data_IF_986873264861
#
_entry.id   IF_986873264861
#
_cell.length_a   1.000
_cell.length_b   1.000
_cell.length_c   1.000
_cell.angle_alpha   90.00
_cell.angle_beta   90.00
_cell.angle_gamma   90.00
#
_symmetry.space_group_name_H-M   'P 1'
#
loop_
_entity.id
_entity.type
_entity.pdbx_description
1 polymer ?
#
# COMPACT_ATOMS: atom_id res chain seq x y z
N UNK A 1 -23.10 -20.14 -12.11
CA UNK A 1 -22.82 -18.68 -12.00
C UNK A 1 -22.07 -18.11 -11.30
N UNK A 2 -21.49 -17.09 -11.53
CA UNK A 2 -20.10 -16.56 -11.05
C UNK A 2 -21.21 -14.71 -10.50
N UNK A 3 -21.19 -15.03 -9.63
CA UNK A 3 -22.18 -14.11 -8.92
C UNK A 3 -21.22 -12.67 -8.19
N UNK A 4 -21.89 -11.37 -9.01
CA UNK A 4 -21.50 -10.10 -8.83
C UNK A 4 -20.67 -9.50 -7.47
N UNK A 5 -21.37 -10.18 -6.80
CA UNK A 5 -21.32 -9.78 -4.90
C UNK A 5 -19.90 -9.42 -4.53
N UNK A 6 -19.26 -11.13 -5.00
CA UNK A 6 -17.90 -11.27 -4.48
C UNK A 6 -16.47 -10.44 -5.06
N UNK A 7 -16.82 -9.94 -6.14
CA UNK A 7 -15.98 -9.54 -7.36
C UNK A 7 -15.17 -8.21 -7.20
N UNK A 8 -15.69 -7.03 -6.45
CA UNK A 8 -15.20 -6.17 -7.33
C UNK A 8 -13.91 -5.68 -6.63
N UNK A 9 -13.37 -6.54 -5.27
CA UNK A 9 -12.01 -6.38 -4.28
C UNK A 9 -11.02 -7.23 -5.18
N UNK A 10 -11.43 -8.50 -5.58
CA UNK A 10 -10.29 -8.89 -6.37
C UNK A 10 -9.51 -8.30 -7.37
N UNK A 11 -8.20 -8.45 -7.52
CA UNK A 11 -7.38 -8.21 -8.40
C UNK A 11 -7.89 -8.77 -10.01
N UNK A 12 -7.81 -8.34 -10.99
CA UNK A 12 -7.59 -8.45 -12.17
C UNK A 12 -7.57 -9.95 -12.75
N UNK A 13 -6.14 -10.05 -12.88
CA UNK A 13 -5.16 -10.78 -13.04
C UNK A 13 -5.36 -12.12 -12.05
N UNK A 14 -5.94 -11.91 -10.91
CA UNK A 14 -6.14 -13.48 -10.11
C UNK A 14 -7.66 -13.80 -10.52
N UNK A 15 -8.21 -12.88 -10.94
CA UNK A 15 -9.81 -13.27 -11.58
C UNK A 15 -9.59 -14.07 -12.69
N UNK A 16 -8.76 -13.47 -13.52
CA UNK A 16 -8.80 -14.19 -15.32
C UNK A 16 -7.97 -15.56 -15.11
N UNK A 17 -6.87 -15.29 -14.23
CA UNK A 17 -6.64 -16.59 -13.56
C UNK A 17 -7.27 -17.58 -12.87
N UNK A 18 -8.14 -17.14 -12.34
CA UNK A 18 -9.19 -18.37 -11.42
C UNK A 18 -10.36 -18.73 -12.77
N UNK A 19 -10.47 -17.96 -13.47
CA UNK A 19 -11.48 -18.28 -14.66
C UNK A 19 -10.72 -19.46 -15.65
N UNK A 20 -9.84 -19.10 -16.08
CA UNK A 20 -8.84 -19.81 -16.70
C UNK A 20 -8.64 -21.46 -16.09
N UNK A 21 -8.64 -21.40 -14.42
CA UNK A 21 -8.64 -22.75 -14.16
C UNK A 21 -9.58 -23.64 -14.22
N UNK A 22 -11.01 -23.07 -14.50
CA UNK A 22 -12.09 -23.79 -14.86
C UNK A 22 -12.64 -24.57 -16.07
N UNK A 23 -12.12 -23.74 -17.20
CA UNK A 23 -11.75 -24.01 -18.52
C UNK A 23 -12.87 -24.26 -19.32
N UNK A 24 -14.57 -24.16 -18.92
CA UNK A 24 -15.25 -24.42 -20.06
C UNK A 24 -15.82 -23.46 -20.74
N UNK A 25 -15.57 -22.31 -20.70
CA UNK A 25 -15.72 -21.65 -21.48
C UNK A 25 -14.60 -20.16 -22.13
N UNK A 26 -13.53 -20.17 -21.43
CA UNK A 26 -12.71 -19.72 -21.15
C UNK A 26 -11.31 -19.84 -22.14
N UNK A 27 -11.01 -19.08 -22.94
CA UNK A 27 -10.26 -19.65 -24.18
C UNK A 27 -8.43 -19.87 -23.84
N UNK A 28 -8.06 -19.36 -22.34
CA UNK A 28 -6.89 -19.09 -22.32
C UNK A 28 -6.49 -19.67 -21.31
N UNK A 29 -5.23 -20.62 -21.22
CA UNK A 29 -4.91 -21.50 -20.09
C UNK A 29 -4.32 -20.62 -18.66
N UNK A 30 -4.32 -21.31 -17.85
CA UNK A 30 -3.45 -20.40 -16.84
C UNK A 30 -1.94 -20.08 -16.91
N UNK A 31 -1.77 -21.34 -17.59
CA UNK A 31 -0.07 -20.94 -18.25
C UNK A 31 -0.07 -20.06 -19.27
N UNK A 32 -0.69 -19.77 -20.39
CA UNK A 32 -1.40 -18.62 -20.92
C UNK A 32 -1.61 -17.21 -20.28
N UNK A 33 -2.00 -17.01 -19.12
CA UNK A 33 -2.37 -15.94 -18.60
C UNK A 33 -1.18 -15.58 -17.96
N UNK A 34 -0.61 -16.21 -16.99
CA UNK A 34 0.71 -16.05 -16.88
C UNK A 34 1.53 -15.30 -17.25
N UNK A 35 1.77 -16.11 -18.77
CA UNK A 35 2.98 -15.66 -20.21
C UNK A 35 2.39 -14.28 -20.13
N UNK A 36 1.23 -14.10 -20.46
CA UNK A 36 1.06 -12.64 -21.22
C UNK A 36 1.21 -11.09 -19.72
N UNK A 37 1.26 -12.10 -18.88
CA UNK A 37 1.45 -11.34 -17.53
C UNK A 37 2.36 -10.41 -17.21
N UNK A 38 3.27 -11.89 -17.16
CA UNK A 38 5.03 -11.42 -17.15
C UNK A 38 5.26 -10.61 -18.61
N UNK A 39 4.98 -10.55 -19.92
CA UNK A 39 5.31 -10.50 -21.22
C UNK A 39 4.80 -8.68 -20.61
N UNK A 40 3.63 -8.18 -20.16
CA UNK A 40 3.18 -7.01 -19.95
C UNK A 40 4.10 -6.35 -18.82
N UNK A 41 4.44 -7.18 -17.90
CA UNK A 41 5.22 -6.97 -16.51
C UNK A 41 6.55 -6.28 -16.64
N UNK A 42 7.05 -6.41 -17.66
CA UNK A 42 8.67 -6.20 -18.20
C UNK A 42 8.59 -4.95 -19.08
N UNK A 43 7.21 -4.32 -19.79
CA UNK A 43 7.43 -3.42 -20.82
C UNK A 43 6.36 -2.13 -20.31
N UNK A 44 5.37 -2.87 -19.35
CA UNK A 44 4.56 -1.42 -18.73
C UNK A 44 5.03 -0.48 -17.14
N UNK A 45 5.07 0.32 -16.90
CA UNK A 45 5.62 1.02 -15.21
C UNK A 45 4.62 0.75 -15.01
N UNK A 46 3.36 0.65 -15.07
CA UNK A 46 2.09 0.26 -14.53
C UNK A 46 1.41 -0.67 -14.23
N UNK A 47 0.64 -1.27 -13.59
CA UNK A 47 0.49 -2.53 -12.51
C UNK A 47 -0.97 -2.79 -13.70
N UNK A 48 -1.05 -3.89 -14.47
CA UNK A 48 -1.99 -4.23 -14.98
C UNK A 48 -3.44 -4.36 -14.39
N UNK A 49 -3.22 -4.75 -13.43
CA UNK A 49 -4.82 -5.01 -12.30
C UNK A 49 -4.94 -3.18 -12.48
N UNK A 50 -4.29 -2.10 -12.67
CA UNK A 50 -5.05 -0.95 -12.51
C UNK A 50 -5.29 -0.08 -13.62
N UNK A 51 -4.64 -0.65 -15.03
CA UNK A 51 -4.23 -0.19 -16.39
C UNK A 51 -4.85 -1.11 -17.05
N UNK A 52 -6.26 -0.79 -17.31
CA UNK A 52 -7.70 -0.92 -18.42
C UNK A 52 -6.53 -0.93 -19.64
N UNK A 53 -5.69 -0.19 -20.09
CA UNK A 53 -5.43 0.07 -21.53
C UNK A 53 -3.76 -0.76 -21.55
N UNK A 54 -3.55 -1.63 -20.42
CA UNK A 54 -2.64 -2.81 -20.52
C UNK A 54 -2.71 -3.84 -21.50
N UNK A 55 -2.09 -4.04 -22.00
CA UNK A 55 -2.13 -5.15 -23.40
C UNK A 55 -2.71 -6.66 -22.73
N UNK A 56 -2.18 -7.00 -21.45
CA UNK A 56 -2.58 -7.93 -20.52
C UNK A 56 -4.39 -7.92 -20.53
N UNK A 57 -4.81 -6.48 -19.90
CA UNK A 57 -6.40 -6.26 -19.72
C UNK A 57 -6.50 -6.08 -21.03
N UNK A 58 -6.49 -6.14 -22.05
CA UNK A 58 -6.99 -6.03 -23.64
C UNK A 58 -6.91 -7.49 -23.89
N UNK A 59 -5.83 -8.27 -23.57
CA UNK A 59 -5.75 -9.45 -24.51
C UNK A 59 -6.84 -10.56 -23.63
N UNK A 60 -6.73 -10.35 -22.04
CA UNK A 60 -8.24 -10.90 -21.55
C UNK A 60 -9.18 -10.94 -21.25
N UNK A 61 -9.70 -9.09 -21.61
CA UNK A 61 -10.82 -9.00 -21.85
C UNK A 61 -11.37 -9.75 -22.99
N UNK A 62 -10.62 -9.47 -24.23
CA UNK A 62 -11.30 -10.04 -25.58
C UNK A 62 -11.23 -11.18 -25.39
N UNK A 63 -10.50 -11.76 -24.39
CA UNK A 63 -10.83 -13.59 -24.21
C UNK A 63 -12.18 -13.84 -23.26
N UNK A 64 -12.40 -13.16 -22.64
CA UNK A 64 -13.50 -12.48 -21.88
C UNK A 64 -14.91 -12.00 -22.15
N UNK A 65 -14.78 -11.72 -23.08
CA UNK A 65 -16.07 -11.01 -24.19
C UNK A 65 -16.71 -12.02 -24.64
N UNK A 66 -16.67 -13.17 -24.69
CA UNK A 66 -17.56 -14.39 -24.78
C UNK A 66 -18.67 -14.64 -24.07
N UNK A 67 -18.42 -14.39 -22.23
CA UNK A 67 -18.79 -14.92 -20.80
C UNK A 67 -19.02 -13.93 -20.78
N UNK A 68 -18.28 -12.28 -20.05
CA UNK A 68 -18.94 -10.92 -19.51
C UNK A 68 -19.09 -9.92 -20.57
N UNK A 69 -20.32 -9.50 -21.01
CA UNK A 69 -20.07 -7.95 -21.34
C UNK A 69 -21.38 -7.57 -20.87
N UNK A 70 -20.37 -6.26 -20.37
CA UNK A 70 -20.81 -4.98 -19.41
C UNK A 70 -20.05 -3.80 -19.39
N UNK A 71 -21.14 -2.98 -19.01
CA UNK A 71 -20.63 -1.77 -19.47
C UNK A 71 -19.18 -0.78 -18.38
N UNK A 72 -19.61 -2.27 -16.83
CA UNK A 72 -18.78 -1.39 -15.99
C UNK A 72 -17.64 -2.23 -15.92
N UNK A 73 -16.64 -2.86 -16.50
CA UNK A 73 -15.66 -3.48 -16.99
C UNK A 73 -14.49 -2.42 -16.85
N UNK A 74 -14.39 -1.67 -16.83
CA UNK A 74 -13.39 -0.08 -16.93
C UNK A 74 -13.33 0.18 -15.46
N UNK A 75 -14.33 -0.03 -14.78
CA UNK A 75 -14.74 0.42 -13.03
C UNK A 75 -13.79 -0.30 -12.15
N UNK A 76 -13.43 -1.87 -12.80
CA UNK A 76 -13.12 -2.58 -12.46
C UNK A 76 -11.09 -2.27 -11.96
N UNK A 77 -10.47 -1.62 -13.04
CA UNK A 77 -9.24 -1.31 -13.37
C UNK A 77 -9.02 0.59 -12.76
N UNK A 78 -9.79 1.19 -12.41
CA UNK A 78 -9.28 2.26 -11.93
C UNK A 78 -9.32 2.53 -10.62
N UNK A 79 -8.34 2.50 -9.98
CA UNK A 79 -7.79 2.42 -8.97
C UNK A 79 -8.53 3.52 -8.01
N UNK A 80 -9.58 3.57 -7.27
CA UNK A 80 -10.34 4.59 -6.41
C UNK A 80 -9.22 5.64 -5.51
N UNK A 81 -7.61 4.97 -5.80
CA UNK A 81 -6.70 6.07 -5.23
C UNK A 81 -5.45 5.94 -5.88
N UNK A 82 -4.42 6.80 -5.56
CA UNK A 82 -3.20 7.18 -6.23
C UNK A 82 -2.17 5.88 -5.71
N UNK A 83 -2.36 5.96 -4.38
CA UNK A 83 -1.43 5.21 -2.62
C UNK A 83 -1.67 3.62 -3.63
N UNK A 84 -0.86 3.39 -4.86
CA UNK A 84 -1.70 1.72 -5.16
C UNK A 84 -0.04 1.65 -5.07
N UNK A 85 0.59 0.40 -4.33
CA UNK A 85 1.74 0.48 -4.71
C UNK A 85 2.02 -0.52 -6.18
N UNK A 86 2.99 -0.26 -6.99
CA UNK A 86 3.18 -1.44 -8.07
C UNK A 86 3.73 -2.80 -8.01
N UNK A 87 3.04 -3.72 -8.82
CA UNK A 87 3.05 -5.24 -8.63
C UNK A 87 3.98 -5.61 -7.56
N UNK A 88 5.13 -5.41 -8.26
CA UNK A 88 6.55 -5.77 -8.14
C UNK A 88 6.78 -6.07 -6.40
N UNK A 89 6.46 -4.92 -5.78
CA UNK A 89 5.80 -4.74 -4.63
C UNK A 89 4.99 -5.31 -3.41
N UNK A 90 4.15 -5.52 -4.11
CA UNK A 90 2.61 -6.05 -3.70
C UNK A 90 3.04 -7.64 -2.97
N UNK A 91 3.51 -7.90 -1.85
CA UNK A 91 3.81 -8.72 -0.82
C UNK A 91 2.61 -8.78 0.31
N UNK A 92 2.47 -8.11 0.41
CA UNK A 92 0.90 -8.08 1.50
C UNK A 92 0.07 -8.86 1.52
N UNK A 93 -0.79 -9.57 2.61
CA UNK A 93 -1.81 -10.29 2.51
C UNK A 93 -2.57 -10.84 3.77
N UNK A 94 -3.77 -11.16 3.77
CA UNK A 94 -4.34 -11.86 4.84
C UNK A 94 -4.60 -12.92 5.02
N UNK A 95 -3.66 -14.09 5.51
CA UNK A 95 -4.13 -15.36 5.60
C UNK A 95 -6.08 -16.26 5.98
N UNK A 96 -6.12 -15.32 6.62
CA UNK A 96 -7.45 -15.75 6.92
C UNK A 96 -8.28 -15.74 5.59
N UNK A 97 -8.38 -14.20 5.36
CA UNK A 97 -9.04 -14.17 4.01
C UNK A 97 -8.55 -15.06 2.84
N UNK A 98 -7.30 -15.58 2.93
CA UNK A 98 -6.91 -16.97 1.42
C UNK A 98 -8.02 -17.77 1.75
N UNK A 99 -7.89 -18.36 3.59
CA UNK A 99 -8.66 -18.98 3.90
C UNK A 99 -10.16 -19.26 3.36
N UNK A 100 -10.78 -17.86 3.51
CA UNK A 100 -12.32 -18.09 3.47
C UNK A 100 -12.32 -18.00 2.10
N UNK A 101 -11.88 -17.51 0.98
CA UNK A 101 -11.87 -17.53 -0.06
C UNK A 101 -11.61 -19.08 -0.49
N UNK A 102 -10.98 -19.76 0.15
CA UNK A 102 -10.84 -21.37 -0.40
C UNK A 102 -12.00 -22.21 -0.06
N UNK A 103 -12.86 -21.64 0.92
CA UNK A 103 -14.03 -22.34 1.53
C UNK A 103 -15.45 -22.18 0.42
N UNK A 104 -15.25 -20.57 0.28
CA UNK A 104 -16.42 -19.64 -0.94
C UNK A 104 -16.17 -19.97 -2.57
N UNK A 105 -14.90 -19.94 -2.76
CA UNK A 105 -14.66 -19.75 -4.17
C UNK A 105 -13.26 -21.05 -4.46
N UNK A 106 -13.18 -21.86 -4.31
CA UNK A 106 -12.51 -23.21 -4.52
C UNK A 106 -10.97 -23.32 -5.05
N UNK A 107 -10.56 -21.29 -5.21
CA UNK A 107 -9.41 -20.86 -5.49
C UNK A 107 -9.21 -19.73 -4.76
N UNK A 108 -7.58 -19.38 -4.16
CA UNK A 108 -7.67 -18.15 -3.56
C UNK A 108 -7.25 -16.97 -4.55
N UNK A 109 -7.48 -15.43 -4.49
CA UNK A 109 -7.46 -14.65 -5.13
C UNK A 109 -6.58 -13.43 -4.51
N UNK A 110 -5.57 -12.63 -4.84
CA UNK A 110 -5.25 -11.11 -4.79
C UNK A 110 -6.65 -10.28 -4.56
N UNK A 111 -6.36 -10.09 -3.44
CA UNK A 111 -7.42 -8.43 -3.12
C UNK A 111 -6.77 -7.17 -3.45
N UNK A 112 -7.37 -6.75 -4.35
CA UNK A 112 -6.79 -5.11 -4.92
C UNK A 112 -6.45 -4.47 -3.87
N UNK A 113 -7.41 -4.14 -2.88
CA UNK A 113 -7.23 -3.33 -1.34
C UNK A 113 -5.90 -3.69 -0.25
N UNK A 114 -5.06 -5.15 -1.00
CA UNK A 114 -3.77 -5.65 -0.37
C UNK A 114 -2.65 -4.94 -0.95
N UNK A 115 -2.90 -4.00 -2.32
CA UNK A 115 -2.02 -3.61 -3.08
C UNK A 115 -1.99 -1.38 -2.89
N UNK A 116 -2.88 -1.60 -1.58
CA UNK A 116 -2.71 0.06 -1.08
C UNK A 116 -1.16 0.38 -0.06
N UNK A 117 -0.96 0.98 -0.39
CA UNK A 117 0.05 1.62 0.53
C UNK A 117 0.02 1.73 1.98
N UNK A 118 -1.17 2.60 2.41
CA UNK A 118 -2.01 2.67 3.71
C UNK A 118 -2.63 1.48 3.85
N UNK A 119 -2.86 0.38 3.69
CA UNK A 119 -3.23 -0.68 3.75
C UNK A 119 -2.59 -1.77 4.73
N UNK A 120 -2.46 -1.53 6.00
CA UNK A 120 -1.51 -2.51 6.49
C UNK A 120 -2.49 -3.22 7.14
N UNK A 121 -3.70 -3.33 7.72
CA UNK A 121 -4.45 -4.08 8.55
C UNK A 121 -5.54 -4.35 7.63
N UNK A 122 -5.94 -6.01 7.66
CA UNK A 122 -7.05 -6.04 7.14
C UNK A 122 -8.54 -5.39 8.35
N UNK A 123 -9.67 -5.25 7.24
CA UNK A 123 -10.46 -4.79 7.90
C UNK A 123 -11.72 -6.25 8.19
N UNK A 124 -11.81 -6.98 7.69
CA UNK A 124 -12.48 -7.80 7.58
C UNK A 124 -12.10 -8.97 9.53
N UNK A 125 -11.00 -9.22 9.17
CA UNK A 125 -10.41 -10.21 10.44
C UNK A 125 -9.28 -9.33 11.41
N UNK A 126 -9.15 -8.12 11.01
CA UNK A 126 -8.87 -7.16 12.50
C UNK A 126 -7.53 -7.38 12.76
N UNK A 127 -6.78 -7.92 11.63
CA UNK A 127 -5.12 -8.33 11.82
C UNK A 127 -4.07 -7.55 10.86
N UNK A 128 -3.37 -7.39 11.49
CA UNK A 128 -2.08 -6.95 10.47
C UNK A 128 -2.29 -7.49 9.42
N UNK A 129 -1.45 -6.94 8.11
CA UNK A 129 -0.71 -8.24 7.03
C UNK A 129 0.06 -9.13 7.39
N UNK A 130 0.14 -9.90 6.51
CA UNK A 130 1.84 -9.92 6.15
C UNK A 130 2.19 -10.43 5.38
N UNK A 131 3.51 -9.84 5.27
CA UNK A 131 4.59 -9.91 4.00
C UNK A 131 5.29 -10.78 3.60
N UNK A 132 4.76 -11.58 2.36
CA UNK A 132 5.57 -12.73 1.92
C UNK A 132 6.92 -12.31 1.52
N UNK A 133 7.96 -13.46 1.11
CA UNK A 133 9.41 -12.85 0.70
C UNK A 133 9.15 -12.54 -1.15
N UNK A 134 10.28 -11.26 -0.84
CA UNK A 134 9.86 -9.95 -1.92
C UNK A 134 10.69 -10.35 -3.12
N UNK A 135 11.25 -12.01 -2.91
CA UNK A 135 11.99 -12.38 -4.55
C UNK A 135 11.50 -12.88 -5.26
N UNK A 136 10.13 -13.79 -4.95
CA UNK A 136 9.43 -14.70 -4.91
C UNK A 136 8.40 -14.43 -5.96
N UNK A 137 7.40 -13.45 -5.72
CA UNK A 137 5.98 -13.44 -6.37
C UNK A 137 6.42 -12.73 -7.98
N UNK A 138 5.67 -13.34 -8.73
CA UNK A 138 5.99 -13.35 -10.04
C UNK A 138 4.42 -13.51 -10.87
N UNK A 139 3.47 -13.66 -10.48
CA UNK A 139 2.78 -14.37 -11.01
C UNK A 139 1.29 -13.77 -10.98
N UNK A 140 0.61 -13.84 -12.19
CA UNK A 140 -0.98 -13.21 -12.24
C UNK A 140 -1.96 -13.71 -10.47
N UNK A 141 -1.82 -14.92 -10.43
CA UNK A 141 -2.28 -15.30 -9.32
C UNK A 141 -1.16 -15.72 -8.39
N UNK A 142 -0.58 -14.89 -7.89
CA UNK A 142 0.29 -14.78 -6.71
C UNK A 142 -0.60 -15.49 -4.94
N UNK A 143 -2.06 -15.50 -4.87
CA UNK A 143 -2.51 -16.57 -3.81
C UNK A 143 -1.98 -17.26 -3.42
N UNK A 144 -1.90 -18.14 -4.38
CA UNK A 144 -1.21 -19.38 -3.77
C UNK A 144 0.29 -19.61 -3.76
N UNK A 145 1.12 -18.20 -3.95
CA UNK A 145 1.95 -18.15 -3.82
C UNK A 145 2.47 -18.12 -2.31
N UNK A 146 1.31 -16.99 -1.83
CA UNK A 146 1.45 -16.19 -0.30
C UNK A 146 0.86 -17.64 0.61
N UNK A 147 0.06 -18.68 0.18
CA UNK A 147 -0.41 -20.01 1.07
C UNK A 147 1.20 -20.67 0.96
N UNK A 148 1.64 -21.29 -0.23
CA UNK A 148 3.20 -21.93 0.33
C UNK A 148 3.67 -20.93 1.54
N UNK A 149 4.30 -19.50 1.06
CA UNK A 149 5.22 -18.88 2.32
C UNK A 149 4.53 -18.87 3.43
N UNK A 150 3.59 -18.57 3.55
CA UNK A 150 2.85 -18.98 5.48
C UNK A 150 2.90 -20.65 5.87
N UNK A 151 2.37 -21.60 5.03
CA UNK A 151 2.24 -22.58 5.45
C UNK A 151 4.20 -23.20 5.65
N UNK A 152 4.59 -22.56 4.77
CA UNK A 152 6.27 -22.79 5.13
C UNK A 152 6.72 -22.33 6.27
N UNK A 153 6.30 -20.70 6.85
CA UNK A 153 7.04 -20.21 7.91
C UNK A 153 7.86 -19.13 7.13
N UNK A 154 7.96 -18.85 6.00
CA UNK A 154 8.87 -18.12 4.99
C UNK A 154 7.53 -16.47 4.66
N UNK A 155 7.42 -16.26 6.27
CA UNK A 155 6.73 -14.76 6.40
C UNK A 155 7.68 -13.70 6.84
N UNK A 156 7.36 -13.02 6.83
CA UNK A 156 8.16 -11.58 7.47
C UNK A 156 7.81 -11.76 9.04
N UNK A 157 8.53 -11.48 9.95
CA UNK A 157 8.47 -11.17 11.46
C UNK A 157 7.32 -10.28 11.69
N UNK A 158 6.76 -9.51 10.64
CA UNK A 158 6.15 -8.49 11.08
C UNK A 158 4.79 -8.74 11.16
N UNK A 159 3.99 -9.29 11.77
CA UNK A 159 2.93 -9.50 11.96
C UNK A 159 2.15 -9.88 13.34
N UNK A 160 3.46 -10.04 14.02
CA UNK A 160 3.06 -10.16 15.34
C UNK A 160 3.63 -9.56 16.90
N UNK A 161 3.72 -7.77 16.13
CA UNK A 161 4.37 -7.27 17.05
C UNK A 161 3.41 -5.68 17.36
N UNK A 162 2.04 -5.78 16.62
CA UNK A 162 1.09 -5.09 17.49
C UNK A 162 0.27 -5.11 18.14
N UNK A 163 -0.15 -4.62 19.46
CA UNK A 163 -1.53 -4.99 20.34
C UNK A 163 -3.16 -4.60 19.36
N UNK A 164 -3.75 -5.38 19.60
CA UNK A 164 -4.97 -5.06 18.73
C UNK A 164 -5.46 -4.05 19.44
N UNK A 165 -5.14 -2.74 20.38
CA UNK A 165 -5.60 -1.46 20.17
C UNK A 165 -5.23 -0.58 19.00
N UNK A 166 -3.65 -0.72 19.27
CA UNK A 166 -2.63 -0.26 17.88
C UNK A 166 -3.32 -0.68 16.08
N UNK A 167 -3.66 -2.50 16.42
CA UNK A 167 -4.33 -2.70 14.85
C UNK A 167 -6.28 -1.80 14.77
N UNK A 168 -6.84 -1.95 15.93
CA UNK A 168 -7.67 -0.82 15.92
C UNK A 168 -7.79 0.61 15.45
N UNK A 169 -6.57 1.45 16.13
CA UNK A 169 -6.37 2.65 15.57
C UNK A 169 -5.98 2.69 13.77
N UNK A 170 -5.28 1.82 13.74
CA UNK A 170 -5.00 1.81 12.17
C UNK A 170 -5.59 1.50 11.24
N UNK A 171 -6.69 1.04 11.89
CA UNK A 171 -7.84 0.78 10.98
C UNK A 171 -8.95 2.16 10.22
N UNK A 172 -8.68 2.98 11.91
CA UNK A 172 -9.61 4.10 11.73
C UNK A 172 -8.84 4.93 10.86
N UNK A 173 -7.55 5.47 11.11
CA UNK A 173 -6.16 6.19 9.90
C UNK A 173 -7.02 5.33 8.88
N UNK A 174 -6.59 4.48 8.21
CA UNK A 174 -7.04 3.78 6.91
C UNK A 174 -8.46 4.01 6.27
N UNK A 175 -9.22 3.89 7.67
CA UNK A 175 -11.02 4.35 6.84
C UNK A 175 -11.20 6.27 6.14
N UNK A 176 -9.99 6.91 7.38
CA UNK A 176 -9.48 8.77 6.68
C UNK A 176 -9.29 8.50 6.19
N UNK A 177 -8.08 7.82 5.30
CA UNK A 177 -7.66 8.12 4.20
C UNK A 177 -8.26 7.49 2.86
N UNK A 178 -9.28 6.65 3.65
CA UNK A 178 -10.28 6.24 2.04
C UNK A 178 -11.17 7.30 2.31
N UNK A 179 -11.81 7.94 3.15
CA UNK A 179 -12.92 9.20 3.40
C UNK A 179 -12.36 10.29 2.28
N UNK A 180 -10.80 10.03 2.77
CA UNK A 180 -9.82 11.41 2.22
C UNK A 180 -9.85 11.25 0.24
N UNK A 181 -9.80 9.93 -0.27
CA UNK A 181 -9.62 9.61 -1.58
C UNK A 181 -10.76 9.54 -1.83
N UNK A 182 -12.10 9.16 -1.69
CA UNK A 182 -13.09 9.23 -2.20
C UNK A 182 -14.12 10.80 -2.59
N UNK A 183 -13.35 11.43 -1.55
CA UNK A 183 -13.70 12.96 -1.65
C UNK A 183 -13.23 14.12 -1.88
N UNK A 184 -11.99 13.78 -2.52
CA UNK A 184 -10.54 14.44 -3.11
C UNK A 184 -11.18 15.15 -3.97
N UNK A 185 -11.59 14.57 -4.75
CA UNK A 185 -12.04 15.79 -6.48
C UNK A 185 -13.53 16.57 -5.80
N UNK A 186 -14.03 17.01 -4.77
CA UNK A 186 -15.18 17.86 -4.48
C UNK A 186 -14.56 18.91 -3.70
N UNK A 187 -13.17 19.02 -3.16
CA UNK A 187 -12.74 19.87 -2.05
C UNK A 187 -11.39 20.10 -2.26
N UNK A 188 -10.72 20.68 -2.80
CA UNK A 188 -9.39 21.71 -2.64
C UNK A 188 -8.41 21.38 -0.90
N UNK A 189 -9.40 21.58 -0.25
CA UNK A 189 -8.53 21.18 1.61
C UNK A 189 -8.23 19.61 1.92
N UNK A 190 -9.54 19.01 1.17
CA UNK A 190 -8.87 17.63 1.30
C UNK A 190 -8.14 16.85 0.04
N UNK A 191 -8.50 16.93 -0.67
CA UNK A 191 -7.21 17.28 -1.73
C UNK A 191 -5.60 17.49 -1.14
N UNK A 192 -5.29 18.62 -0.68
CA UNK A 192 -4.43 19.65 0.04
C UNK A 192 -3.94 18.67 1.15
N UNK A 193 -4.92 17.76 1.60
CA UNK A 193 -4.82 16.80 2.86
C UNK A 193 -4.44 15.65 2.79
N UNK A 194 -4.77 15.25 1.70
CA UNK A 194 -4.72 13.36 1.03
C UNK A 194 -3.44 14.00 0.71
N UNK A 195 -2.70 14.81 -0.44
CA UNK A 195 -1.59 14.55 -0.71
C UNK A 195 -0.54 15.08 0.06
N UNK A 196 -0.47 16.01 1.71
CA UNK A 196 -0.23 15.85 2.48
C UNK A 196 0.04 14.57 3.77
N UNK A 197 -0.92 13.92 3.44
CA UNK A 197 -1.04 12.19 3.84
C UNK A 197 0.04 11.25 3.31
N UNK A 198 0.42 11.77 1.80
CA UNK A 198 0.95 11.05 1.15
C UNK A 198 2.49 11.33 1.35
N UNK A 199 2.89 12.14 1.43
CA UNK A 199 3.89 12.67 1.50
C UNK A 199 4.50 12.63 3.03
N UNK A 200 4.09 12.52 3.89
CA UNK A 200 4.20 12.10 5.20
C UNK A 200 4.75 10.93 4.97
N UNK A 201 3.79 9.58 5.03
CA UNK A 201 4.21 8.32 4.36
C UNK A 201 5.74 8.04 3.83
N UNK A 202 5.94 9.05 2.59
CA UNK A 202 6.55 8.53 1.83
C UNK A 202 8.03 9.41 2.94
N UNK A 203 8.14 10.75 3.27
CA UNK A 203 9.46 11.23 4.61
C UNK A 203 8.99 9.85 5.27
N UNK A 204 8.53 9.55 6.00
CA UNK A 204 8.91 8.28 7.44
C UNK A 204 9.39 7.06 7.02
N UNK A 205 8.86 6.64 5.66
CA UNK A 205 9.55 5.56 4.91
C UNK A 205 10.40 5.29 3.97
N UNK A 206 10.93 6.37 4.11
CA UNK A 206 12.40 6.82 3.12
C UNK A 206 13.28 5.68 3.49
N UNK A 207 13.70 4.89 2.64
CA UNK A 207 14.90 4.08 2.51
C UNK A 207 15.94 4.53 3.27
N UNK A 208 16.62 3.88 4.72
CA UNK A 208 17.00 3.87 5.62
C UNK A 208 17.43 5.30 6.27
N UNK A 209 16.98 6.14 5.77
CA UNK A 209 16.93 7.99 6.03
C UNK A 209 15.46 7.96 7.64
N UNK A 210 14.45 7.23 6.52
CA UNK A 210 13.02 7.86 7.53
C UNK A 210 12.88 6.81 8.61
N UNK A 211 12.60 7.40 9.57
CA UNK A 211 12.51 7.27 10.93
C UNK A 211 11.48 5.71 11.36
N UNK A 212 10.42 5.37 10.27
CA UNK A 212 10.18 3.83 10.52
C UNK A 212 10.59 2.86 10.26
N UNK A 213 11.94 3.36 9.32
CA UNK A 213 12.68 2.12 8.37
C UNK A 213 13.53 1.52 9.51
N UNK A 214 13.62 0.48 9.40
CA UNK A 214 14.01 -0.64 10.25
C UNK A 214 15.69 -1.29 9.85
N UNK A 215 17.22 -0.65 10.19
CA UNK A 215 18.39 -0.99 9.59
C UNK A 215 17.95 -2.14 8.88
N UNK A 216 17.38 -3.42 9.23
CA UNK A 216 17.63 -4.70 9.11
C UNK A 216 17.82 -5.17 7.83
N UNK A 217 16.85 -3.91 6.66
CA UNK A 217 16.85 -4.36 5.36
C UNK A 217 17.72 -3.80 4.78
N UNK A 218 18.43 -4.50 3.64
CA UNK A 218 19.44 -4.43 2.91
C UNK A 218 18.44 -3.25 1.85
N UNK A 219 18.08 -2.07 1.70
CA UNK A 219 17.19 -1.82 0.86
C UNK A 219 18.04 -0.88 0.28
N UNK A 220 18.78 -1.07 -0.89
CA UNK A 220 19.58 -0.07 -1.73
C UNK A 220 18.62 0.60 -2.88
N UNK A 221 18.57 1.66 -2.98
CA UNK A 221 18.29 3.00 -3.67
C UNK A 221 18.98 2.77 -4.89
N UNK A 222 18.59 2.66 -6.00
CA UNK A 222 19.13 2.74 -7.67
C UNK A 222 19.62 4.13 -7.73
N UNK A 223 20.93 4.32 -7.36
CA UNK A 223 21.81 5.49 -7.39
C UNK A 223 21.42 6.57 -9.18
N UNK A 224 20.72 5.79 -9.82
CA UNK A 224 20.20 6.23 -11.46
C UNK A 224 18.89 6.59 -11.50
N UNK A 225 18.08 6.66 -10.14
CA UNK A 225 16.80 6.71 -10.67
C UNK A 225 17.08 8.41 -9.85
N UNK A 226 15.80 9.07 -10.65
CA UNK A 226 15.32 10.65 -10.67
C UNK A 226 15.25 11.01 -9.40
N UNK A 227 15.15 12.24 -8.54
CA UNK A 227 14.82 12.49 -7.65
C UNK A 227 13.59 11.92 -6.46
N UNK A 228 12.35 12.26 -7.82
CA UNK A 228 10.98 12.09 -7.45
C UNK A 228 10.88 10.56 -7.19
N UNK A 229 11.75 9.93 -8.35
CA UNK A 229 11.21 8.31 -8.43
C UNK A 229 12.32 7.38 -6.94
N UNK A 230 12.86 7.93 -6.42
CA UNK A 230 13.55 7.69 -5.36
C UNK A 230 13.16 8.05 -4.04
N UNK A 231 12.06 8.87 -4.14
CA UNK A 231 11.17 9.57 -2.86
C UNK A 231 9.92 8.58 -3.05
N UNK A 232 9.20 8.37 -3.43
CA UNK A 232 8.10 7.18 -3.90
C UNK A 232 8.65 5.75 -3.66
N UNK A 233 9.99 5.49 -3.46
CA UNK A 233 10.86 3.90 -3.59
C UNK A 233 10.40 4.15 -1.87
N UNK A 234 10.49 4.73 -1.24
CA UNK A 234 10.54 4.21 0.32
C UNK A 234 8.96 3.43 0.65
N UNK A 235 7.68 3.60 0.45
CA UNK A 235 6.96 3.21 0.81
C UNK A 235 6.44 1.91 0.28
N UNK A 236 7.11 1.88 -1.46
CA UNK A 236 6.83 0.76 -1.90
C UNK A 236 7.89 -0.74 -1.27
N UNK A 237 8.75 0.21 -0.88
CA UNK A 237 9.94 -1.15 -0.32
C UNK A 237 9.67 -1.53 1.37
N UNK A 238 8.56 -0.92 1.94
CA UNK A 238 8.42 -0.93 3.36
C UNK A 238 7.57 -2.27 3.29
N UNK A 239 8.04 -2.74 4.72
CA UNK A 239 7.25 -4.12 5.12
C UNK A 239 5.78 -3.14 5.70
N UNK A 240 4.88 -4.60 5.77
CA UNK A 240 3.88 -4.09 7.00
C UNK A 240 3.90 -3.20 7.97
N UNK A 241 4.82 -3.62 8.55
CA UNK A 241 5.68 -3.20 10.12
C UNK A 241 5.74 -1.76 9.89
N UNK A 242 6.85 -1.31 8.76
CA UNK A 242 7.04 -0.30 8.60
C UNK A 242 6.57 0.77 8.15
N UNK A 243 4.98 0.92 7.34
CA UNK A 243 4.41 1.45 6.69
C UNK A 243 2.79 1.38 7.95
N UNK A 244 2.78 0.22 8.86
CA UNK A 244 1.49 0.55 10.33
C UNK A 244 2.34 1.65 10.93
N UNK A 245 3.40 1.40 11.53
CA UNK A 245 4.47 2.53 12.18
C UNK A 245 4.30 3.65 11.40
N UNK A 246 4.37 4.21 10.21
CA UNK A 246 4.05 5.54 9.92
C UNK A 246 2.70 5.69 9.23
N UNK A 247 1.32 4.95 9.54
CA UNK A 247 0.31 4.78 9.89
C UNK A 247 -0.39 5.45 11.47
N UNK A 248 0.01 4.53 12.04
CA UNK A 248 -0.10 5.21 13.44
C UNK A 248 0.48 6.64 14.06
N UNK A 249 1.93 6.78 13.05
CA UNK A 249 2.29 8.04 13.49
C UNK A 249 1.26 9.19 12.81
N UNK A 250 0.97 8.95 11.58
CA UNK A 250 -0.22 9.69 10.65
C UNK A 250 -1.14 9.88 11.43
N UNK A 251 -2.22 8.92 12.06
CA UNK A 251 -3.33 8.77 12.58
C UNK A 251 -2.95 10.11 13.88
N UNK A 252 -1.55 10.08 14.60
CA UNK A 252 -1.28 10.50 15.36
C UNK A 252 -1.41 12.31 15.12
N UNK A 253 -0.77 12.57 14.41
CA UNK A 253 -0.83 14.17 13.76
C UNK A 253 -2.20 14.58 13.29
N UNK A 254 -3.20 13.55 12.66
CA UNK A 254 -4.50 14.11 12.28
C UNK A 254 -5.65 13.73 13.37
N UNK A 255 -5.32 13.67 14.53
CA UNK A 255 -5.85 13.56 15.80
C UNK A 255 -6.75 12.77 15.36
N UNK A 256 -6.11 11.77 15.26
CA UNK A 256 -7.64 10.03 15.27
C UNK A 256 -7.53 9.83 16.52
N UNK A 257 -8.70 9.22 16.53
CA UNK A 257 -9.30 8.83 18.20
C UNK A 257 -8.74 7.82 18.57
N UNK A 258 -7.86 7.57 20.17
CA UNK A 258 -6.49 6.90 20.13
C UNK A 258 -4.83 6.75 19.96
N UNK A 259 -4.95 7.46 18.65
CA UNK A 259 -3.71 7.53 17.87
C UNK A 259 -2.61 8.25 19.00
N UNK A 260 -2.00 7.81 19.05
CA UNK A 260 -0.19 7.87 20.17
C UNK A 260 0.69 7.01 19.93
N UNK A 261 2.01 7.96 20.33
CA UNK A 261 3.30 7.49 20.01
C UNK A 261 3.48 5.74 20.82
N UNK A 262 2.46 6.34 21.83
CA UNK A 262 2.86 4.69 23.32
C UNK A 262 2.53 3.87 22.53
N UNK A 263 1.93 3.50 21.23
CA UNK A 263 1.14 2.14 19.98
C UNK A 263 2.12 1.81 19.53
N UNK A 264 3.64 2.74 19.18
CA UNK A 264 4.16 2.39 18.42
C UNK A 264 5.40 0.81 19.37
N UNK A 265 6.12 -0.05 18.23
CA UNK A 265 6.61 -1.15 19.18
C UNK A 265 7.85 -0.32 19.33
N UNK A 266 8.84 -1.15 20.13
CA UNK A 266 9.65 -0.42 21.16
C UNK A 266 10.73 -0.02 20.06
N UNK A 267 10.69 -0.64 18.89
CA UNK A 267 11.95 -0.60 17.96
C UNK A 267 12.19 1.24 17.44
N UNK A 268 10.75 1.70 17.28
CA UNK A 268 10.82 2.79 16.78
C UNK A 268 9.93 3.86 17.98
N UNK A 269 9.41 3.20 18.75
CA UNK A 269 8.93 3.93 19.85
C UNK A 269 10.28 4.32 21.11
N UNK A 270 11.43 4.19 20.65
CA UNK A 270 12.41 4.00 21.54
C UNK A 270 13.17 5.44 20.90
N UNK A 271 13.27 4.97 19.40
CA UNK A 271 13.63 6.15 18.61
C UNK A 271 12.92 7.64 19.01
N UNK A 272 11.82 7.50 19.12
CA UNK A 272 11.31 8.48 19.55
C UNK A 272 10.62 8.98 21.12
N UNK A 273 11.72 8.14 21.71
CA UNK A 273 11.85 8.36 23.43
C UNK A 273 11.95 9.98 24.00
N UNK A 274 12.57 10.61 23.19
CA UNK A 274 12.96 11.93 23.90
C UNK A 274 12.00 12.64 24.34
N UNK A 275 12.40 13.45 25.55
CA UNK A 275 11.34 13.67 26.39
C UNK A 275 10.40 14.92 26.01
N UNK A 276 10.55 15.77 24.64
CA UNK A 276 9.28 16.19 23.97
C UNK A 276 9.11 15.60 23.15
N UNK A 277 7.81 14.63 23.37
CA UNK A 277 7.45 14.09 22.12
C UNK A 277 5.92 14.65 21.61
N UNK A 278 6.91 15.65 21.16
CA UNK A 278 5.97 16.94 19.95
C UNK A 278 6.22 16.72 18.59
N UNK A 279 5.07 17.19 18.09
CA UNK A 279 4.83 17.07 16.53
C UNK A 279 5.56 17.51 15.99
N UNK A 280 6.47 18.66 16.46
CA UNK A 280 7.54 19.53 16.22
C UNK A 280 8.83 18.47 16.06
N UNK A 281 9.15 18.04 17.12
CA UNK A 281 9.89 16.73 17.20
C UNK A 281 10.29 16.08 16.15
N UNK A 282 9.30 15.50 16.06
CA UNK A 282 8.89 14.14 14.88
C UNK A 282 9.54 14.80 13.74
N UNK A 283 9.06 15.94 13.00
CA UNK A 283 9.22 16.81 11.75
C UNK A 283 10.84 16.89 11.63
N UNK A 284 11.43 17.22 12.86
CA UNK A 284 12.62 17.97 12.78
C UNK A 284 13.41 16.30 13.04
N UNK A 285 13.12 15.59 13.44
CA UNK A 285 13.66 14.22 13.16
C UNK A 285 13.33 13.67 11.80
N UNK A 286 12.31 13.50 11.14
CA UNK A 286 12.27 13.06 9.72
C UNK A 286 12.39 13.99 8.59
N UNK A 287 13.51 15.43 9.15
CA UNK A 287 14.17 16.16 8.15
C UNK A 287 15.38 15.75 7.93
N UNK A 288 15.72 14.82 8.26
CA UNK A 288 17.28 14.08 8.74
C UNK A 288 17.24 12.49 7.04
N UNK A 289 17.24 13.38 5.84
CA UNK A 289 16.79 13.32 4.50
C UNK A 289 18.62 13.86 4.06
N UNK A 290 18.45 13.00 2.65
CA UNK A 290 19.78 13.70 1.51
C UNK A 290 19.44 15.15 1.61
N UNK A 291 19.90 16.22 1.05
CA UNK A 291 19.87 17.36 1.12
C UNK A 291 19.01 17.86 -0.31
N UNK A 292 19.30 17.06 -1.50
CA UNK A 292 17.94 17.20 -2.43
C UNK A 292 17.06 16.38 -2.44
N UNK A 293 16.77 15.28 -2.08
CA UNK A 293 15.63 14.83 -1.03
C UNK A 293 14.97 15.88 -0.36
N UNK A 294 15.35 16.51 0.88
CA UNK A 294 14.94 16.94 1.52
C UNK A 294 14.59 18.70 0.89
N UNK A 295 14.95 19.32 0.06
CA UNK A 295 14.69 20.70 -0.34
C UNK A 295 13.58 20.31 -1.30
N UNK A 296 13.57 19.08 -1.77
CA UNK A 296 12.22 19.52 -2.99
C UNK A 296 10.76 18.68 -1.51
N UNK A 297 11.35 18.00 -0.64
CA UNK A 297 10.08 17.92 0.07
C UNK A 297 9.73 19.30 1.23
N UNK A 298 10.24 20.25 1.48
CA UNK A 298 10.59 21.20 2.22
C UNK A 298 9.68 22.43 1.11
N UNK A 299 9.84 22.21 -0.34
CA UNK A 299 8.88 23.05 -0.80
C UNK A 299 7.28 22.48 -0.69
N UNK A 300 7.72 21.54 -0.99
CA UNK A 300 5.67 20.66 -0.85
C UNK A 300 5.07 21.15 0.78
N UNK A 301 5.97 20.94 1.64
CA UNK A 301 5.47 21.09 3.11
C UNK A 301 4.96 22.37 3.30
N UNK A 302 5.73 23.69 2.69
CA UNK A 302 5.38 25.41 2.67
C UNK A 302 4.36 24.98 1.81
N UNK A 303 4.27 24.56 0.87
CA UNK A 303 2.71 24.58 -0.09
C UNK A 303 1.55 24.15 1.11
N UNK A 304 1.56 23.22 1.78
CA UNK A 304 0.46 22.22 2.58
C UNK A 304 0.67 23.55 3.95
N UNK A 305 1.73 23.86 4.36
CA UNK A 305 1.42 24.77 5.47
C UNK A 305 0.57 26.12 5.41
N UNK A 306 0.12 26.31 4.13
CA UNK A 306 -0.77 27.61 4.34
C UNK A 306 -2.14 27.06 4.02
N UNK A 307 -2.06 26.07 3.56
CA UNK A 307 -3.52 24.96 3.25
C UNK A 307 -4.58 24.08 4.30
N UNK A 308 -3.48 23.49 5.30
CA UNK A 308 -3.82 23.02 6.57
C UNK A 308 -3.84 23.22 7.48
N UNK A 309 -5.11 23.40 8.33
CA UNK A 309 -5.43 24.12 9.33
C UNK A 309 -5.13 23.18 10.50
N UNK A 310 -4.76 21.94 10.09
CA UNK A 310 -4.95 21.05 11.77
C UNK A 310 -3.32 21.09 12.40
N UNK A 311 -3.92 21.49 13.60
CA UNK A 311 -2.62 22.02 14.42
C UNK A 311 -1.55 20.92 14.90
N UNK A 312 -1.43 19.59 15.00
CA UNK A 312 -0.80 18.67 14.46
C UNK A 312 0.18 18.41 13.13
N UNK A 313 -0.39 19.08 12.34
CA UNK A 313 -0.07 18.99 10.59
C UNK A 313 0.97 20.28 10.84
N UNK A 314 0.13 21.05 11.00
CA UNK A 314 1.35 22.70 11.06
C UNK A 314 2.51 22.28 12.06
N UNK A 315 2.48 21.91 12.80
CA UNK A 315 3.71 21.81 13.91
C UNK A 315 4.61 20.98 13.21
N UNK A 316 3.73 19.64 12.86
CA UNK A 316 4.84 18.54 12.45
C UNK A 316 5.87 19.64 11.03
N UNK A 317 4.97 20.33 10.07
CA UNK A 317 5.72 20.87 9.19
C UNK A 317 6.71 22.17 9.75
N UNK A 318 6.45 22.72 10.33
CA UNK A 318 7.32 23.27 11.36
C UNK A 318 8.91 23.31 11.79
N UNK A 319 8.61 21.49 12.50
CA UNK A 319 9.58 21.14 13.17
C UNK A 319 10.16 20.35 11.48
N UNK A 320 9.89 19.94 10.80
CA UNK A 320 10.13 19.84 9.06
C UNK A 320 11.56 20.33 8.51
N UNK A 321 11.08 21.96 8.18
CA UNK A 321 11.51 22.63 7.61
C UNK A 321 12.62 23.85 8.74
N UNK A 322 12.51 23.54 10.10
CA UNK A 322 13.10 24.11 11.05
C UNK A 322 15.25 24.14 10.40
N UNK A 323 15.24 22.45 9.85
CA UNK A 323 16.71 22.08 9.40
C UNK A 323 17.18 23.45 8.99
N UNK A 324 17.89 24.41 9.26
CA UNK A 324 18.69 25.27 8.74
C UNK A 324 19.81 25.53 9.09
#
# INVERSE_FOLDING_TARGET
MITRGAFFDESFSSYVFRVALRRQEFPLTPVAVNRLYYQNFLLSSLDPDYDINSDFTKECFNALGSIWPDEGFSDLFTPYTPFVMPRYFRRSYCFDCLCDQLQTAWSPGVLKRWGLIYYCVCNVHRKSLFDANYHLIKKANAAHDFFYFHTEQRIGESARLYSAEAQHVTLEVQRVLKELDCDSEALEEKFSLLEFCRLFLEILLFPRFGICNVPSSSKGVPVQAPVWQQSYLGPFLATVFERQSAMLLLGWILDVPGANVHLLPDRIGVALAHEDKSFWWLGMASSYLPDNIFRHHVLQMKFFEKRIELPGVREFIGGFISRH
#
